data_IF_632487402200
#
_entry.id   IF_632487402200
#
_cell.length_a   1.000
_cell.length_b   1.000
_cell.length_c   1.000
_cell.angle_alpha   90.00
_cell.angle_beta   90.00
_cell.angle_gamma   90.00
#
_symmetry.space_group_name_H-M   'P 1'
#
loop_
_entity.id
_entity.type
_entity.pdbx_description
1 polymer ?
#
# COMPACT_ATOMS: atom_id res chain seq x y z
N UNK A 1 25.03 4.65 8.30
CA UNK A 1 23.96 4.50 9.45
C UNK A 1 24.55 3.60 10.18
N UNK A 2 24.08 3.36 11.45
CA UNK A 2 24.80 2.64 12.45
C UNK A 2 24.48 1.12 12.03
N UNK A 3 25.33 0.29 12.23
CA UNK A 3 25.05 -0.72 12.22
C UNK A 3 23.95 -1.92 12.97
N UNK A 4 23.70 -2.81 12.80
CA UNK A 4 22.70 -3.75 13.60
C UNK A 4 22.97 -4.98 13.47
N UNK A 5 23.40 -5.64 14.74
CA UNK A 5 23.39 -7.18 14.80
C UNK A 5 21.80 -7.81 15.47
N UNK A 6 21.15 -8.09 14.93
CA UNK A 6 19.77 -9.14 15.16
C UNK A 6 20.50 -10.25 15.68
N UNK A 7 20.41 -10.96 17.04
CA UNK A 7 21.02 -12.49 17.42
C UNK A 7 19.55 -13.09 17.45
N UNK A 8 20.06 -14.26 17.82
CA UNK A 8 18.86 -15.61 18.09
C UNK A 8 17.63 -15.19 17.57
N UNK A 9 17.34 -14.43 16.17
CA UNK A 9 16.49 -14.21 15.60
C UNK A 9 16.28 -15.46 14.83
N UNK A 10 14.57 -15.81 14.57
CA UNK A 10 13.91 -17.23 13.67
C UNK A 10 13.76 -16.72 12.33
N UNK A 11 14.56 -17.10 11.21
CA UNK A 11 14.37 -16.65 9.66
C UNK A 11 14.04 -18.26 8.91
N UNK A 12 13.05 -18.30 8.51
CA UNK A 12 12.10 -19.41 7.72
C UNK A 12 12.27 -21.08 8.69
N UNK A 13 12.21 -20.42 10.43
CA UNK A 13 12.26 -21.39 10.72
C UNK A 13 13.39 -21.96 11.82
N UNK A 14 14.45 -21.45 11.32
CA UNK A 14 15.85 -21.91 11.82
C UNK A 14 16.59 -20.39 12.83
N UNK A 15 17.11 -20.77 13.98
CA UNK A 15 17.47 -19.45 14.65
C UNK A 15 19.21 -19.14 14.28
N UNK A 16 19.72 -18.22 13.80
CA UNK A 16 20.48 -17.34 13.17
C UNK A 16 20.67 -15.66 13.51
N UNK A 17 21.79 -15.54 13.54
CA UNK A 17 22.43 -14.15 13.75
C UNK A 17 22.18 -13.18 12.31
N UNK A 18 21.39 -11.98 12.34
CA UNK A 18 21.50 -11.05 10.98
C UNK A 18 22.61 -10.12 11.48
N UNK A 19 23.20 -9.53 10.44
CA UNK A 19 23.88 -8.38 10.08
C UNK A 19 23.61 -7.90 9.04
N UNK A 20 22.87 -6.38 9.86
CA UNK A 20 22.25 -5.21 8.73
C UNK A 20 23.61 -3.94 8.87
N UNK A 21 23.86 -3.92 7.70
CA UNK A 21 25.36 -2.90 7.41
C UNK A 21 24.73 -1.82 5.92
N UNK A 22 24.47 -0.48 6.12
CA UNK A 22 24.35 0.29 5.06
C UNK A 22 23.19 -0.13 4.59
N UNK A 23 21.86 0.00 5.47
CA UNK A 23 20.70 -0.25 5.70
C UNK A 23 20.27 -1.50 4.42
N UNK A 24 21.31 -2.79 4.47
CA UNK A 24 20.44 -3.99 3.48
C UNK A 24 21.08 -4.53 4.81
N UNK A 25 20.73 -6.44 4.61
CA UNK A 25 21.23 -7.56 4.84
C UNK A 25 22.55 -7.62 4.90
N UNK A 26 23.45 -7.51 5.04
CA UNK A 26 25.03 -8.42 5.00
C UNK A 26 25.31 -9.64 5.68
N UNK A 27 24.94 -9.80 5.86
CA UNK A 27 24.97 -11.56 6.70
C UNK A 27 24.12 -12.37 7.32
N UNK A 28 23.62 -13.62 7.17
CA UNK A 28 22.73 -14.27 7.51
C UNK A 28 24.00 -15.37 8.31
N UNK A 29 23.86 -15.84 9.56
CA UNK A 29 24.93 -16.88 9.96
C UNK A 29 24.26 -17.79 11.25
N UNK A 30 24.41 -18.98 11.76
CA UNK A 30 24.15 -19.62 12.60
C UNK A 30 24.59 -19.00 13.57
N UNK A 31 23.58 -18.91 14.80
CA UNK A 31 23.21 -18.24 16.32
C UNK A 31 24.89 -18.28 16.70
N UNK A 32 25.49 -16.57 17.05
CA UNK A 32 26.43 -16.99 18.21
C UNK A 32 27.60 -17.24 16.93
N UNK A 33 27.84 -16.99 15.79
CA UNK A 33 28.90 -17.36 14.79
C UNK A 33 29.21 -15.90 14.00
N UNK A 34 28.25 -15.07 14.10
CA UNK A 34 28.52 -13.55 13.74
C UNK A 34 29.84 -12.58 15.28
N UNK A 35 31.04 -12.86 14.83
CA UNK A 35 31.69 -11.67 15.56
C UNK A 35 31.66 -10.09 15.38
N UNK A 36 31.11 -9.17 15.94
CA UNK A 36 30.89 -7.91 15.53
C UNK A 36 31.28 -7.02 16.72
N UNK A 37 32.27 -5.78 16.13
CA UNK A 37 32.84 -5.24 17.21
C UNK A 37 31.83 -4.07 16.46
N UNK A 38 30.95 -2.94 17.61
CA UNK A 38 30.64 -1.71 17.12
C UNK A 38 29.16 -1.57 16.35
N UNK A 39 28.87 -2.69 16.32
CA UNK A 39 27.25 -3.00 16.18
C UNK A 39 26.28 -2.74 17.22
N UNK A 40 25.25 -1.55 17.00
CA UNK A 40 23.77 -2.33 18.36
C UNK A 40 23.57 -3.60 18.19
N UNK A 41 23.44 -3.84 19.23
CA UNK A 41 23.82 -5.66 19.26
C UNK A 41 22.02 -6.17 19.74
N UNK A 42 21.09 -6.33 19.43
CA UNK A 42 19.30 -6.62 19.78
C UNK A 42 19.49 -8.16 19.81
N UNK A 43 18.81 -8.28 20.86
CA UNK A 43 18.62 -10.00 21.87
C UNK A 43 17.10 -10.16 21.08
N UNK A 44 17.16 -10.88 19.86
CA UNK A 44 15.89 -11.63 19.10
C UNK A 44 15.23 -13.12 19.57
N UNK A 45 15.74 -13.65 20.50
CA UNK A 45 15.02 -14.88 21.22
C UNK A 45 13.77 -14.98 21.46
N UNK A 46 12.83 -15.86 20.77
CA UNK A 46 11.49 -15.80 20.47
C UNK A 46 10.44 -15.03 19.24
N UNK A 47 11.37 -14.21 18.57
CA UNK A 47 10.89 -13.14 17.50
C UNK A 47 11.56 -14.27 15.84
N UNK A 48 10.32 -14.04 15.22
CA UNK A 48 10.55 -14.22 13.86
C UNK A 48 10.70 -13.45 12.99
N UNK A 49 11.76 -12.81 11.80
CA UNK A 49 12.14 -12.02 11.19
C UNK A 49 11.09 -12.35 10.07
N UNK A 50 10.50 -11.45 9.22
CA UNK A 50 10.16 -11.61 7.95
C UNK A 50 9.53 -10.08 7.53
N UNK A 51 10.06 -10.17 5.88
CA UNK A 51 9.89 -8.99 5.48
C UNK A 51 8.84 -7.82 5.44
N UNK A 52 9.08 -6.21 5.63
CA UNK A 52 8.08 -5.34 5.81
C UNK A 52 7.13 -6.12 4.58
N UNK A 53 5.67 -5.37 5.32
CA UNK A 53 4.79 -4.81 4.44
C UNK A 53 4.75 -4.41 3.57
N UNK A 54 3.88 -3.92 2.55
CA UNK A 54 3.94 -3.14 1.42
C UNK A 54 2.33 -2.88 1.27
N UNK A 55 1.84 -1.98 1.53
CA UNK A 55 0.52 -1.04 1.58
C UNK A 55 0.54 -0.75 -0.04
N UNK A 56 -0.02 -1.41 -0.83
CA UNK A 56 0.03 -0.88 -2.87
C UNK A 56 -1.28 0.49 -2.87
N UNK A 57 -2.22 0.43 -2.04
CA UNK A 57 -3.43 1.60 -2.16
C UNK A 57 -3.46 1.97 -1.12
N UNK A 58 -3.63 3.88 -0.53
CA UNK A 58 -3.85 4.07 0.89
C UNK A 58 -4.27 5.31 0.13
N UNK A 59 -4.95 6.20 0.90
CA UNK A 59 -5.21 7.71 1.11
C UNK A 59 -4.53 8.44 2.17
N UNK A 60 -3.40 8.43 2.72
CA UNK A 60 -2.50 8.66 3.86
C UNK A 60 -3.41 10.11 4.35
N UNK A 61 -3.78 10.72 3.99
CA UNK A 61 -4.29 11.69 4.08
C UNK A 61 -5.91 11.96 5.06
N UNK A 62 -5.97 10.72 4.60
CA UNK A 62 -7.94 10.34 5.26
C UNK A 62 -7.24 9.64 6.64
N UNK A 63 -6.32 9.70 7.39
CA UNK A 63 -5.87 8.85 8.53
C UNK A 63 -6.75 9.31 9.58
N UNK A 64 -7.19 10.90 9.54
CA UNK A 64 -8.04 11.03 10.82
C UNK A 64 -9.64 11.35 10.54
N UNK A 65 -9.91 10.94 9.04
CA UNK A 65 -11.31 10.80 8.97
C UNK A 65 -12.12 9.45 8.97
N UNK A 66 -11.32 8.84 9.95
CA UNK A 66 -12.22 7.50 10.65
C UNK A 66 -13.66 7.58 11.18
N UNK A 67 -14.58 6.85 11.02
CA UNK A 67 -16.03 6.73 11.32
C UNK A 67 -16.51 7.77 10.55
N UNK A 68 -16.13 8.65 9.60
CA UNK A 68 -17.01 9.63 8.64
C UNK A 68 -17.59 8.75 7.36
N UNK A 69 -18.81 9.34 7.68
CA UNK A 69 -19.82 8.66 6.59
C UNK A 69 -20.54 7.33 6.44
N UNK A 70 -20.28 6.86 7.79
CA UNK A 70 -21.08 5.65 8.08
C UNK A 70 -21.94 5.21 7.99
N UNK A 71 -23.16 3.58 7.26
CA UNK A 71 -24.21 3.70 7.07
C UNK A 71 -25.02 3.92 6.20
N UNK A 72 -24.05 5.05 5.37
CA UNK A 72 -24.85 5.73 3.78
C UNK A 72 -24.45 5.14 2.43
N UNK A 73 -25.13 5.35 1.15
CA UNK A 73 -25.30 4.37 0.34
C UNK A 73 -23.61 5.22 -0.16
N UNK A 74 -22.79 4.58 -0.90
CA UNK A 74 -21.51 5.14 -1.68
C UNK A 74 -21.82 6.58 -2.31
N UNK A 75 -22.16 6.67 -3.36
CA UNK A 75 -22.12 8.14 -3.70
C UNK A 75 -22.12 9.25 -2.89
N UNK A 76 -23.56 8.40 -1.64
CA UNK A 76 -23.44 9.85 -0.77
C UNK A 76 -22.39 9.88 -0.02
N UNK A 77 -21.50 8.54 0.38
CA UNK A 77 -20.13 9.14 1.34
C UNK A 77 -19.20 10.02 0.37
N UNK A 78 -19.08 9.23 -1.07
CA UNK A 78 -18.25 9.89 -2.20
C UNK A 78 -18.45 11.41 -2.08
N UNK A 79 -19.80 11.76 -1.93
CA UNK A 79 -19.58 13.71 -2.14
C UNK A 79 -19.46 14.09 -0.62
N UNK A 80 -20.06 13.53 0.64
CA UNK A 80 -19.20 14.13 1.44
C UNK A 80 -17.85 13.73 1.91
N UNK A 81 -17.37 13.11 1.51
CA UNK A 81 -15.72 13.32 1.89
C UNK A 81 -15.37 14.38 0.76
N UNK A 82 -15.71 14.07 -0.18
CA UNK A 82 -15.44 15.36 -1.28
C UNK A 82 -15.52 17.11 -0.83
N UNK A 83 -16.99 17.18 0.03
CA UNK A 83 -16.91 17.93 0.84
C UNK A 83 -16.25 18.28 2.05
N UNK A 84 -15.66 17.66 2.90
CA UNK A 84 -14.79 17.52 3.45
C UNK A 84 -13.46 17.84 3.37
N UNK A 85 -13.39 17.60 2.10
CA UNK A 85 -11.61 17.91 1.47
C UNK A 85 -11.23 18.91 0.84
N UNK A 86 -12.59 19.80 0.76
CA UNK A 86 -12.78 21.53 0.46
C UNK A 86 -12.15 22.08 1.48
N UNK A 87 -12.46 21.74 2.86
CA UNK A 87 -11.62 22.44 3.89
C UNK A 87 -10.06 21.91 4.16
N UNK A 88 -9.71 20.90 3.70
CA UNK A 88 -8.26 20.41 4.07
C UNK A 88 -7.07 21.40 3.67
N UNK A 89 -6.05 21.41 4.31
CA UNK A 89 -4.74 22.47 3.97
C UNK A 89 -3.70 21.66 4.18
N UNK A 90 -2.34 22.12 3.66
CA UNK A 90 -1.43 21.79 3.77
C UNK A 90 -0.99 21.20 5.02
N UNK A 91 -0.89 21.62 6.03
CA UNK A 91 -0.89 21.55 7.71
C UNK A 91 -1.88 20.05 7.80
N UNK A 92 -3.06 20.26 7.38
CA UNK A 92 -3.77 18.95 7.71
C UNK A 92 -3.31 17.62 6.70
N UNK A 93 -3.03 17.95 6.09
CA UNK A 93 -2.44 16.91 4.83
C UNK A 93 -0.99 16.16 5.88
N UNK A 94 -0.17 17.07 6.29
CA UNK A 94 1.01 16.61 6.79
C UNK A 94 0.69 15.69 8.30
N UNK A 95 -0.03 16.45 8.98
CA UNK A 95 -0.53 15.84 9.96
C UNK A 95 -1.00 14.10 10.51
N UNK A 96 -2.10 14.45 8.89
CA UNK A 96 -2.90 13.17 9.10
C UNK A 96 -1.85 12.09 8.01
N UNK A 97 -0.85 12.39 7.33
CA UNK A 97 0.10 11.41 7.00
C UNK A 97 0.48 11.39 8.08
N UNK A 98 1.24 11.60 8.76
CA UNK A 98 1.98 11.06 9.94
C UNK A 98 1.58 10.22 11.07
N UNK A 99 0.30 10.67 11.25
CA UNK A 99 -0.82 9.38 11.84
C UNK A 99 -0.93 8.40 10.65
N UNK A 100 -1.25 8.14 9.80
CA UNK A 100 -1.03 7.26 8.94
C UNK A 100 0.20 6.15 8.62
N UNK A 101 1.43 6.96 8.97
CA UNK A 101 2.64 6.54 8.75
C UNK A 101 3.17 5.88 10.18
N UNK A 102 2.31 6.48 11.34
CA UNK A 102 2.69 5.69 12.43
C UNK A 102 1.79 4.45 12.53
N UNK A 103 0.44 4.45 12.29
CA UNK A 103 -0.62 2.99 12.63
C UNK A 103 0.51 2.34 11.28
N UNK A 104 0.86 2.47 10.32
CA UNK A 104 1.69 1.42 9.15
C UNK A 104 2.78 0.86 9.80
N UNK A 105 3.74 1.82 10.70
CA UNK A 105 4.82 1.72 11.20
C UNK A 105 4.17 0.58 12.62
N UNK A 106 3.37 0.60 13.27
CA UNK A 106 2.77 0.01 14.18
C UNK A 106 2.15 -1.27 13.61
N UNK A 107 1.72 -1.67 12.61
CA UNK A 107 1.15 -2.45 12.13
C UNK A 107 2.04 -3.04 10.92
N UNK A 108 3.07 -2.93 10.73
CA UNK A 108 4.07 -3.80 10.07
C UNK A 108 4.47 -3.04 8.53
N UNK A 109 3.94 -2.03 8.11
CA UNK A 109 3.85 -1.91 6.52
C UNK A 109 5.98 -0.81 6.85
N UNK A 110 6.44 -0.90 5.83
CA UNK A 110 7.83 -0.46 5.88
C UNK A 110 7.19 0.16 4.06
N UNK A 111 6.25 0.02 3.46
CA UNK A 111 6.54 0.85 1.77
C UNK A 111 4.98 0.79 1.74
N UNK A 112 4.48 2.48 1.20
CA UNK A 112 3.15 1.82 0.86
C UNK A 112 3.05 3.22 -0.66
N UNK A 113 2.08 2.80 -1.54
CA UNK A 113 1.72 3.39 -2.38
C UNK A 113 0.45 4.70 -2.42
N UNK A 114 0.53 6.30 -1.82
CA UNK A 114 -0.95 6.65 -1.39
C UNK A 114 -0.97 7.30 -3.22
N UNK A 115 -2.58 7.70 -2.63
CA UNK A 115 -3.13 8.97 -4.16
C UNK A 115 -3.73 9.92 -3.26
N UNK A 116 -3.00 10.73 -2.71
CA UNK A 116 -3.51 11.68 -2.00
C UNK A 116 -3.59 13.10 -2.77
N UNK A 117 -4.08 14.34 -2.18
CA UNK A 117 -3.96 15.63 -2.25
C UNK A 117 -2.16 16.29 -1.38
N UNK A 118 -2.06 17.44 -1.92
CA UNK A 118 -0.80 18.62 -1.09
C UNK A 118 0.62 17.46 -1.11
N UNK A 119 0.59 16.39 -2.46
CA UNK A 119 2.23 15.88 -2.29
C UNK A 119 3.18 16.53 -1.33
N UNK A 120 3.47 17.76 -1.72
CA UNK A 120 5.01 18.21 -1.46
C UNK A 120 5.03 17.52 0.44
N UNK A 121 3.66 17.87 1.16
CA UNK A 121 3.60 17.48 2.79
C UNK A 121 3.27 16.16 3.15
N UNK A 122 2.92 15.00 2.19
CA UNK A 122 3.21 13.82 2.48
C UNK A 122 4.41 13.39 2.08
N UNK A 123 5.30 13.99 1.54
CA UNK A 123 6.39 13.76 1.28
C UNK A 123 7.23 14.25 2.40
N UNK A 124 6.79 15.09 3.09
CA UNK A 124 7.62 15.87 4.44
C UNK A 124 7.48 14.84 5.77
N UNK A 125 6.31 14.07 5.36
CA UNK A 125 5.43 13.52 6.49
C UNK A 125 6.14 11.83 6.12
N UNK A 126 6.51 11.48 5.15
CA UNK A 126 6.65 10.30 5.06
C UNK A 126 8.69 10.13 5.29
N UNK A 127 9.07 11.50 4.94
CA UNK A 127 10.83 11.18 4.97
C UNK A 127 11.28 11.46 6.36
N UNK A 128 10.15 12.47 7.62
CA UNK A 128 10.22 12.44 8.92
C UNK A 128 9.81 11.18 9.50
N UNK A 129 8.90 10.37 9.04
CA UNK A 129 8.69 9.08 9.33
C UNK A 129 9.76 7.83 9.06
N UNK A 130 10.16 7.63 8.07
CA UNK A 130 11.26 7.00 7.57
C UNK A 130 11.07 5.91 6.84
N UNK A 131 9.74 6.36 6.16
CA UNK A 131 8.77 4.79 5.61
C UNK A 131 9.35 5.11 3.98
N UNK A 132 9.43 4.03 3.19
CA UNK A 132 9.20 4.15 1.64
C UNK A 132 7.79 4.49 1.28
N UNK A 133 7.30 5.50 -0.21
CA UNK A 133 6.22 5.52 -0.20
C UNK A 133 6.95 5.63 -1.82
N UNK A 134 5.85 5.37 -2.71
CA UNK A 134 5.02 5.94 -3.94
C UNK A 134 4.01 6.91 -3.51
N UNK A 135 4.42 8.11 -3.97
CA UNK A 135 3.93 9.27 -3.69
C UNK A 135 3.24 9.83 -5.26
N UNK A 136 1.64 10.12 -5.17
CA UNK A 136 0.74 10.13 -6.36
C UNK A 136 0.62 11.51 -6.61
N UNK A 137 0.90 12.70 -7.81
CA UNK A 137 -0.01 13.46 -8.38
C UNK A 137 -1.16 12.91 -8.77
N UNK A 138 -1.95 13.87 -8.23
CA UNK A 138 -3.19 12.88 -8.62
C UNK A 138 -3.73 14.06 -9.92
N UNK A 139 -4.54 13.50 -10.88
CA UNK A 139 -5.02 14.05 -11.88
C UNK A 139 -6.45 13.84 -11.72
N UNK A 140 -7.37 14.81 -11.77
CA UNK A 140 -8.90 14.80 -11.52
C UNK A 140 -9.55 16.65 -12.32
N UNK A 141 -9.46 16.58 -13.23
CA UNK A 141 -10.35 17.33 -14.11
C UNK A 141 -11.27 18.06 -14.28
N UNK A 142 -12.38 16.64 -13.52
CA UNK A 142 -13.56 17.49 -14.08
C UNK A 142 -14.12 17.02 -15.55
N UNK A 143 -13.39 16.67 -16.22
CA UNK A 143 -13.91 17.72 -17.82
C UNK A 143 -13.75 18.51 -17.67
N UNK A 144 -12.85 19.90 -17.01
CA UNK A 144 -13.01 21.01 -17.37
C UNK A 144 -11.51 21.10 -18.14
N UNK A 145 -11.25 21.86 -19.22
CA UNK A 145 -9.59 22.42 -19.80
C UNK A 145 -9.28 23.32 -19.24
N UNK A 146 -9.84 23.99 -18.68
CA UNK A 146 -9.01 25.24 -17.81
C UNK A 146 -7.96 24.26 -16.48
N UNK A 147 -8.96 23.65 -16.07
CA UNK A 147 -8.68 22.69 -14.78
C UNK A 147 -7.33 21.77 -15.35
N UNK A 148 -7.72 21.30 -16.67
CA UNK A 148 -6.71 19.90 -16.87
C UNK A 148 -5.26 20.85 -17.51
N UNK A 149 -5.18 21.97 -18.05
CA UNK A 149 -4.02 22.80 -18.61
C UNK A 149 -3.43 23.64 -16.93
N UNK A 150 -4.26 23.58 -15.87
CA UNK A 150 -3.55 24.03 -14.86
C UNK A 150 -2.85 23.25 -14.07
N UNK A 151 -3.68 21.64 -14.29
CA UNK A 151 -3.05 20.57 -13.40
C UNK A 151 -1.96 20.09 -14.49
N UNK A 152 -2.11 20.08 -15.83
CA UNK A 152 -0.30 19.97 -16.49
C UNK A 152 0.77 20.18 -15.72
N UNK A 153 0.40 21.65 -15.75
CA UNK A 153 1.60 22.77 -15.45
C UNK A 153 1.93 22.39 -14.03
N UNK A 154 0.94 22.09 -12.79
CA UNK A 154 1.38 21.88 -11.58
C UNK A 154 2.27 19.89 -11.78
N UNK A 155 1.27 19.19 -12.53
CA UNK A 155 2.46 17.70 -12.17
C UNK A 155 3.42 17.92 -12.81
N UNK A 156 3.81 18.65 -13.94
CA UNK A 156 5.24 19.07 -14.47
C UNK A 156 6.21 19.74 -13.18
N UNK A 157 5.89 21.16 -12.71
CA UNK A 157 6.67 21.38 -11.52
C UNK A 157 6.75 20.49 -10.52
N UNK A 158 5.60 19.90 -9.88
CA UNK A 158 5.93 18.70 -8.89
C UNK A 158 6.99 17.23 -9.09
N UNK A 159 7.13 17.29 -10.65
CA UNK A 159 7.97 16.52 -10.91
C UNK A 159 9.41 16.98 -11.01
N UNK A 160 9.75 17.99 -11.57
CA UNK A 160 11.40 18.42 -11.35
C UNK A 160 11.45 18.65 -9.74
N UNK A 161 10.40 19.14 -9.15
CA UNK A 161 10.78 19.17 -7.46
C UNK A 161 11.20 17.63 -7.44
N UNK A 162 10.72 16.81 -7.44
CA UNK A 162 10.43 15.58 -6.58
C UNK A 162 12.14 14.65 -7.47
N UNK A 163 12.71 15.15 -8.52
CA UNK A 163 14.18 14.78 -8.37
C UNK A 163 15.06 15.27 -7.57
N UNK A 164 14.29 15.91 -6.09
CA UNK A 164 15.58 16.01 -4.92
C UNK A 164 15.17 15.40 -4.46
N UNK A 165 14.54 14.52 -4.30
CA UNK A 165 13.80 13.72 -3.26
C UNK A 165 14.60 12.83 -2.94
N UNK A 166 14.92 12.50 -1.36
CA UNK A 166 15.51 11.10 -0.93
C UNK A 166 14.91 9.50 -2.14
N UNK A 167 15.48 8.60 -2.36
CA UNK A 167 15.60 7.55 -3.11
C UNK A 167 14.34 6.82 -2.24
N UNK A 168 14.00 7.00 -1.29
CA UNK A 168 12.79 6.42 -0.90
C UNK A 168 11.80 6.78 -0.74
N UNK A 169 11.60 7.96 -1.79
CA UNK A 169 10.08 8.60 -2.22
C UNK A 169 9.95 8.11 -3.60
N UNK A 170 8.99 7.73 -4.24
CA UNK A 170 9.03 7.85 -5.54
C UNK A 170 7.99 8.75 -6.12
N UNK A 171 8.46 9.28 -7.18
CA UNK A 171 7.07 10.27 -7.92
C UNK A 171 6.41 9.21 -8.81
N UNK A 172 4.97 9.27 -8.81
CA UNK A 172 3.94 8.40 -9.28
C UNK A 172 2.58 9.68 -9.98
N UNK A 173 2.46 9.55 -11.14
CA UNK A 173 1.28 9.90 -11.99
C UNK A 173 0.05 9.21 -11.28
N UNK A 174 -1.15 10.04 -10.64
CA UNK A 174 -2.84 9.51 -10.36
C UNK A 174 -3.62 9.72 -11.41
N UNK A 175 -4.24 9.01 -12.21
CA UNK A 175 -5.30 9.24 -12.66
C UNK A 175 -6.75 8.86 -11.64
N UNK A 176 -7.44 9.87 -11.17
CA UNK A 176 -7.96 9.32 -10.45
C UNK A 176 -9.21 8.41 -10.32
N UNK A 177 -10.07 8.97 -11.78
CA UNK A 177 -10.78 7.34 -12.14
C UNK A 177 -11.42 7.68 -13.77
N UNK A 178 -11.79 6.67 -14.43
CA UNK A 178 -12.29 6.91 -15.69
C UNK A 178 -13.64 8.09 -15.85
N UNK A 179 -14.19 8.16 -14.71
CA UNK A 179 -15.60 9.27 -14.93
C UNK A 179 -14.80 10.80 -14.23
N UNK A 180 -14.09 10.92 -13.41
CA UNK A 180 -13.52 12.20 -12.82
C UNK A 180 -12.36 12.83 -13.74
N UNK A 181 -11.82 11.93 -15.13
CA UNK A 181 -11.01 12.86 -15.56
C UNK A 181 -11.13 12.41 -16.96
N UNK A 182 -10.78 13.69 -18.07
CA UNK A 182 -11.28 13.69 -19.49
C UNK A 182 -10.35 13.12 -19.87
N UNK A 183 -10.73 12.39 -20.87
CA UNK A 183 -9.80 11.54 -21.61
C UNK A 183 -8.44 11.52 -22.26
N UNK A 184 -8.77 12.99 -22.87
CA UNK A 184 -7.21 14.01 -22.91
C UNK A 184 -6.16 14.18 -21.87
N UNK A 185 -6.86 14.36 -20.61
CA UNK A 185 -6.03 14.16 -19.44
C UNK A 185 -5.27 12.63 -19.07
N UNK A 186 -6.33 12.04 -19.62
CA UNK A 186 -5.76 10.37 -19.20
C UNK A 186 -4.85 10.02 -20.48
N UNK A 187 -4.92 10.36 -21.36
CA UNK A 187 -3.44 9.90 -22.42
C UNK A 187 -2.63 11.30 -22.21
N UNK A 188 -2.47 12.13 -21.76
CA UNK A 188 -1.51 13.04 -21.37
C UNK A 188 -0.78 12.66 -20.11
N UNK A 189 -1.52 12.32 -19.21
CA UNK A 189 -1.06 11.17 -18.20
C UNK A 189 -0.07 10.41 -18.40
N UNK A 190 -0.83 9.44 -19.08
CA UNK A 190 -0.04 8.18 -19.61
C UNK A 190 1.43 8.19 -20.22
N UNK A 191 1.10 9.32 -21.24
CA UNK A 191 2.61 9.90 -22.36
C UNK A 191 3.68 10.43 -21.11
N UNK A 192 2.88 11.46 -20.66
CA UNK A 192 3.70 12.03 -19.50
C UNK A 192 4.44 11.04 -18.45
N UNK A 193 3.59 10.05 -17.79
CA UNK A 193 4.13 8.54 -17.07
C UNK A 193 5.64 7.81 -18.05
N UNK A 194 5.10 7.66 -18.96
CA UNK A 194 6.21 6.96 -19.96
C UNK A 194 6.98 7.57 -20.15
N UNK A 195 7.28 8.83 -21.11
CA UNK A 195 8.29 9.82 -21.54
C UNK A 195 9.25 9.58 -20.19
N UNK A 196 9.00 9.73 -18.94
CA UNK A 196 9.57 10.09 -17.79
C UNK A 196 10.28 8.72 -16.97
N UNK A 197 9.30 7.19 -17.58
CA UNK A 197 9.70 6.43 -16.62
C UNK A 197 9.11 5.97 -15.34
N UNK A 198 7.62 6.62 -15.35
CA UNK A 198 6.89 6.55 -14.01
C UNK A 198 6.01 5.35 -13.60
N UNK A 199 5.20 5.61 -12.88
CA UNK A 199 3.94 4.60 -12.68
C UNK A 199 3.20 5.42 -12.79
N UNK A 200 1.95 4.38 -13.01
CA UNK A 200 0.32 5.18 -13.48
C UNK A 200 -0.50 4.38 -12.27
N UNK A 201 -1.05 5.52 -11.39
CA UNK A 201 -1.76 4.87 -10.32
C UNK A 201 -3.26 5.11 -11.00
N UNK A 202 -4.17 4.18 -10.74
CA UNK A 202 -5.68 4.52 -11.25
C UNK A 202 -6.76 3.36 -10.21
N UNK A 203 -7.96 4.42 -9.93
CA UNK A 203 -8.69 3.48 -9.42
C UNK A 203 -9.82 2.61 -10.76
N UNK A 204 -9.95 1.34 -10.82
CA UNK A 204 -10.11 0.67 -11.83
C UNK A 204 -11.71 -0.25 -11.50
N UNK A 205 -12.17 -0.16 -12.34
CA UNK A 205 -13.64 -0.96 -11.91
C UNK A 205 -13.83 -1.27 -10.21
N UNK A 206 -14.39 -0.49 -9.54
CA UNK A 206 -14.43 -0.59 -8.67
C UNK A 206 -15.71 -0.62 -8.00
N UNK A 207 -17.08 -0.28 -9.02
CA UNK A 207 -18.37 -0.80 -8.56
C UNK A 207 -18.98 -1.10 -9.76
N UNK A 208 -20.27 -1.85 -9.73
CA UNK A 208 -20.87 -1.89 -10.97
C UNK A 208 -21.36 -0.78 -11.53
N UNK A 209 -21.60 0.21 -10.84
CA UNK A 209 -22.26 1.58 -11.76
C UNK A 209 -21.12 2.07 -12.53
N UNK A 210 -19.95 2.18 -11.97
CA UNK A 210 -18.54 2.35 -12.67
C UNK A 210 -18.71 2.14 -13.95
N UNK A 211 -18.73 0.42 -13.70
CA UNK A 211 -18.74 -0.37 -15.29
C UNK A 211 -20.02 0.25 -16.20
N UNK A 212 -21.06 0.02 -15.70
CA UNK A 212 -21.99 0.05 -16.81
C UNK A 212 -22.40 1.24 -17.19
N UNK A 213 -21.78 2.75 -16.58
CA UNK A 213 -21.76 3.79 -17.49
C UNK A 213 -20.78 4.29 -18.56
N UNK A 214 -19.82 3.11 -17.71
CA UNK A 214 -18.48 3.56 -19.21
C UNK A 214 -19.23 2.75 -20.16
N UNK A 215 -19.59 1.52 -20.13
CA UNK A 215 -20.30 0.86 -21.13
C UNK A 215 -21.22 1.65 -21.59
N UNK A 216 -21.93 2.43 -21.56
CA UNK A 216 -22.69 3.35 -21.72
C UNK A 216 -22.33 4.41 -22.89
N UNK A 217 -21.41 5.29 -22.05
CA UNK A 217 -20.45 6.02 -22.43
C UNK A 217 -19.88 5.55 -23.92
N UNK A 218 -18.90 4.65 -23.79
CA UNK A 218 -18.19 3.78 -24.64
C UNK A 218 -17.76 3.04 -25.84
N UNK A 219 -19.28 2.77 -26.48
CA UNK A 219 -20.10 2.09 -27.22
C UNK A 219 -19.72 0.59 -26.38
N UNK A 220 -20.16 0.27 -25.01
CA UNK A 220 -20.34 -1.05 -25.06
C UNK A 220 -18.55 -1.57 -23.90
N UNK A 221 -17.64 -0.98 -24.03
CA UNK A 221 -16.58 -1.25 -23.62
C UNK A 221 -16.48 -1.03 -21.76
N UNK A 222 -15.89 -1.94 -21.33
CA UNK A 222 -15.41 -1.88 -19.81
C UNK A 222 -14.69 -0.98 -19.59
N UNK A 223 -14.34 -0.34 -18.41
CA UNK A 223 -13.81 0.24 -18.36
C UNK A 223 -11.89 -0.16 -18.64
N UNK A 224 -11.69 -1.25 -18.11
CA UNK A 224 -10.34 -2.29 -18.64
C UNK A 224 -10.26 -2.00 -19.94
N UNK A 225 -11.47 -2.29 -20.61
CA UNK A 225 -11.16 -2.53 -22.73
C UNK A 225 -11.31 -0.77 -22.69
N UNK A 226 -12.07 0.24 -22.18
CA UNK A 226 -11.81 1.16 -22.17
C UNK A 226 -10.05 2.35 -22.61
N UNK A 227 -9.20 1.75 -21.35
CA UNK A 227 -8.31 2.08 -20.85
C UNK A 227 -6.83 1.58 -22.27
N UNK A 228 -7.54 0.15 -22.65
CA UNK A 228 -6.72 -0.75 -23.34
C UNK A 228 -6.36 -0.39 -24.41
N UNK A 229 -8.04 0.01 -25.09
CA UNK A 229 -8.03 1.19 -26.13
C UNK A 229 -7.31 2.24 -26.65
N UNK A 230 -7.34 2.95 -25.36
CA UNK A 230 -6.18 4.35 -25.27
C UNK A 230 -5.23 4.15 -25.26
N UNK A 231 -4.34 2.75 -25.29
CA UNK A 231 -3.20 2.66 -25.37
C UNK A 231 -2.53 2.80 -23.55
N UNK A 232 -3.66 2.80 -22.67
CA UNK A 232 -2.46 3.61 -21.37
C UNK A 232 -2.41 1.94 -20.53
N UNK A 233 -3.09 0.94 -20.95
CA UNK A 233 -2.54 -0.06 -19.90
C UNK A 233 -1.32 -0.79 -20.15
N UNK A 234 -0.43 -1.04 -18.95
CA UNK A 234 0.99 -1.55 -18.97
C UNK A 234 1.57 -1.88 -17.87
N UNK A 235 2.64 -2.60 -17.78
CA UNK A 235 3.74 -2.63 -16.78
C UNK A 235 3.83 -1.87 -15.64
N UNK A 236 3.79 -0.66 -15.95
CA UNK A 236 3.37 0.92 -15.36
C UNK A 236 2.43 1.16 -14.44
N UNK A 237 1.46 0.09 -15.15
CA UNK A 237 0.19 0.57 -14.09
C UNK A 237 -0.19 -0.26 -12.84
N UNK A 238 -0.82 0.21 -11.93
CA UNK A 238 -1.01 0.41 -10.64
C UNK A 238 -2.31 0.44 -10.51
N UNK A 239 -3.49 -0.58 -10.83
CA UNK A 239 -5.14 -0.55 -10.76
C UNK A 239 -5.59 -0.96 -9.35
N UNK A 240 -6.48 0.24 -8.73
CA UNK A 240 -6.31 -0.07 -7.39
C UNK A 240 -8.28 -0.75 -7.64
N UNK A 241 -8.52 -1.47 -6.74
CA UNK A 241 -10.35 -2.25 -6.76
C UNK A 241 -9.85 -2.80 -7.52
N UNK A 242 -10.00 -3.04 -8.86
CA UNK A 242 -10.27 -4.16 -10.15
C UNK A 242 -11.62 -5.14 -9.51
N UNK A 243 -12.59 -4.81 -9.04
CA UNK A 243 -13.45 -5.90 -8.75
C UNK A 243 -14.68 -6.40 -9.09
N UNK A 244 -15.05 -5.35 -10.53
CA UNK A 244 -16.05 -5.81 -11.33
C UNK A 244 -15.23 -6.27 -12.99
N UNK A 245 -14.83 -6.99 -12.84
CA UNK A 245 -14.32 -7.51 -14.19
C UNK A 245 -14.50 -8.81 -14.81
N UNK A 246 -15.28 -8.33 -16.02
CA UNK A 246 -15.23 -9.71 -17.06
C UNK A 246 -14.33 -10.57 -17.35
N UNK A 247 -14.74 -11.53 -17.72
CA UNK A 247 -12.88 -12.62 -18.30
C UNK A 247 -12.21 -12.17 -19.21
N UNK A 248 -12.65 -11.00 -20.10
CA UNK A 248 -11.95 -10.56 -21.09
C UNK A 248 -11.06 -9.92 -20.50
N UNK A 249 -11.74 -9.17 -19.69
CA UNK A 249 -11.15 -7.61 -18.58
C UNK A 249 -9.78 -8.64 -17.75
N UNK A 250 -10.05 -9.57 -17.29
CA UNK A 250 -8.55 -10.54 -16.64
C UNK A 250 -7.67 -10.83 -17.69
N UNK A 251 -7.72 -11.19 -18.88
CA UNK A 251 -7.47 -11.35 -19.98
C UNK A 251 -6.70 -10.59 -20.47
N UNK A 252 -7.16 -9.02 -20.70
CA UNK A 252 -6.13 -7.43 -21.24
C UNK A 252 -5.53 -7.25 -19.89
N UNK A 253 -5.76 -7.44 -18.77
CA UNK A 253 -5.08 -7.05 -17.52
C UNK A 253 -3.80 -7.76 -17.27
N UNK A 254 -4.12 -9.03 -17.09
CA UNK A 254 -2.92 -10.21 -17.39
C UNK A 254 -2.04 -9.99 -18.68
N UNK A 255 -2.36 -9.91 -19.56
CA UNK A 255 -1.58 -9.67 -21.17
C UNK A 255 -1.03 -8.10 -21.22
N UNK A 256 -1.12 -7.44 -20.54
CA UNK A 256 -0.65 -6.11 -20.56
C UNK A 256 0.10 -6.08 -19.00
N UNK A 257 0.36 -6.88 -18.02
CA UNK A 257 1.13 -6.82 -16.77
C UNK A 257 1.11 -5.89 -15.79
N UNK A 258 -0.80 -5.29 -15.89
CA UNK A 258 -1.03 -4.80 -15.08
C UNK A 258 -1.08 -5.28 -13.64
N UNK A 259 -0.22 -4.33 -12.81
CA UNK A 259 -0.65 -4.89 -11.33
C UNK A 259 -1.75 -4.39 -10.75
N UNK A 260 -2.90 -5.07 -10.28
CA UNK A 260 -4.27 -5.34 -9.90
C UNK A 260 -3.98 -5.55 -8.19
N UNK A 261 -4.94 -3.98 -6.93
CA UNK A 261 -4.75 -4.17 -6.32
C UNK A 261 -5.92 -4.51 -5.63
N UNK A 262 -6.32 -5.42 -4.20
CA UNK A 262 -7.33 -5.55 -3.58
C UNK A 262 -7.83 -4.78 -2.55
N UNK A 263 -8.26 -4.35 -2.57
CA UNK A 263 -9.19 -3.29 -1.51
C UNK A 263 -9.68 -4.18 -0.48
N UNK A 264 -9.87 -5.18 0.05
CA UNK A 264 -10.79 -5.96 0.26
C UNK A 264 -11.66 -5.60 1.53
N UNK A 265 -11.10 -4.55 2.73
CA UNK A 265 -11.91 -3.87 3.93
C UNK A 265 -12.77 -3.13 3.01
N UNK A 266 -12.23 -1.99 2.11
CA UNK A 266 -13.01 -0.64 1.87
C UNK A 266 -14.20 -1.38 0.83
N UNK A 267 -14.02 -2.59 -0.02
CA UNK A 267 -14.56 -2.50 -0.75
C UNK A 267 -15.76 -3.69 -0.09
N UNK A 268 -15.60 -4.23 0.87
CA UNK A 268 -17.14 -4.84 1.81
C UNK A 268 -17.68 -3.72 2.47
N UNK A 269 -17.07 -2.86 3.26
CA UNK A 269 -17.10 -1.79 4.09
C UNK A 269 -18.37 -0.56 3.32
N UNK A 270 -17.98 -0.42 1.75
CA UNK A 270 -18.71 0.62 1.69
C UNK A 270 -19.53 -0.32 0.13
N UNK A 271 -19.60 -1.91 0.35
CA UNK A 271 -20.95 -2.54 -0.55
C UNK A 271 -20.44 -2.26 -1.77
N UNK A 272 -18.84 -1.94 -2.38
CA UNK A 272 -18.56 -1.94 -3.76
C UNK A 272 -18.94 -3.18 -4.08
N UNK A 273 -18.85 -4.64 -4.31
CA UNK A 273 -18.48 -5.50 -3.98
C UNK A 273 -17.60 -6.59 -3.34
N UNK A 274 -17.44 -7.96 -3.66
CA UNK A 274 -16.81 -8.99 -2.97
C UNK A 274 -16.29 -9.85 -3.86
N UNK A 275 -16.31 -9.86 -4.92
CA UNK A 275 -16.23 -10.66 -5.65
C UNK A 275 -14.85 -10.71 -6.35
N UNK A 276 -13.61 -10.05 -6.13
CA UNK A 276 -12.60 -10.04 -6.56
C UNK A 276 -11.83 -11.31 -7.13
N UNK A 277 -11.85 -11.59 -8.64
CA UNK A 277 -10.91 -12.45 -9.05
C UNK A 277 -9.45 -12.95 -9.26
N UNK A 278 -9.30 -12.68 -7.53
CA UNK A 278 -7.62 -13.38 -7.69
C UNK A 278 -7.16 -14.67 -8.80
N UNK A 279 -8.14 -15.73 -8.60
CA UNK A 279 -7.19 -16.97 -9.38
C UNK A 279 -6.98 -16.59 -10.77
N UNK A 280 -8.14 -15.98 -11.16
CA UNK A 280 -8.60 -15.53 -12.80
C UNK A 280 -6.93 -15.05 -13.28
N UNK A 281 -7.15 -13.80 -12.39
CA UNK A 281 -5.82 -12.58 -12.30
C UNK A 281 -4.63 -13.16 -12.39
N UNK A 282 -4.33 -14.06 -11.62
CA UNK A 282 -3.15 -14.70 -11.37
C UNK A 282 -2.65 -15.63 -12.23
N UNK A 283 -3.81 -16.49 -12.52
CA UNK A 283 -3.17 -17.66 -14.01
C UNK A 283 -3.33 -17.07 -15.29
N UNK A 284 -3.78 -15.39 -15.23
CA UNK A 284 -3.53 -14.67 -16.68
C UNK A 284 -2.23 -13.89 -16.60
N UNK A 285 -1.23 -13.77 -15.56
CA UNK A 285 -0.21 -13.65 -15.27
C UNK A 285 -0.05 -11.63 -14.62
N UNK A 286 -1.28 -11.40 -14.31
CA UNK A 286 -1.73 -9.95 -13.88
C UNK A 286 -0.61 -10.30 -12.10
N UNK A 287 -0.18 -8.84 -12.28
CA UNK A 287 0.87 -9.13 -10.32
C UNK A 287 -0.28 -8.51 -9.65
N UNK A 288 -0.57 -9.59 -8.59
CA UNK A 288 -1.69 -8.87 -7.68
C UNK A 288 -0.80 -8.63 -6.48
N UNK A 289 -1.86 -7.76 -5.69
CA UNK A 289 -0.84 -6.70 -4.65
C UNK A 289 -2.29 -6.85 -3.72
N UNK A 290 -2.23 -6.62 -2.46
CA UNK A 290 -3.11 -5.83 -1.10
C UNK A 290 -2.68 -4.17 -1.04
N UNK A 291 -4.22 -3.72 -0.89
CA UNK A 291 -4.21 -2.53 -0.21
C UNK A 291 -5.34 -2.27 0.66
N UNK A 292 -5.12 -1.26 1.35
CA UNK A 292 -5.97 -0.87 2.48
C UNK A 292 -7.24 0.02 1.90
N UNK A 293 -6.67 0.64 1.01
CA UNK A 293 -7.31 2.21 0.85
C UNK A 293 -7.16 3.43 2.05
N UNK A 294 -7.94 4.14 1.73
CA UNK A 294 -8.17 5.16 3.05
C UNK A 294 -9.43 4.76 4.14
N UNK A 295 -8.60 5.43 5.88
CA UNK A 295 -9.17 5.54 6.48
C UNK A 295 -10.63 5.88 6.69
N UNK A 296 -11.35 6.48 5.88
CA UNK A 296 -12.63 6.92 5.91
C UNK A 296 -13.61 6.08 5.20
N UNK A 297 -12.25 4.99 4.45
CA UNK A 297 -13.61 3.96 3.86
C UNK A 297 -13.07 2.38 4.19
N UNK A 298 -11.82 2.13 4.84
CA UNK A 298 -11.80 0.72 5.41
C UNK A 298 -11.11 1.02 6.80
N UNK A 299 -11.36 2.47 7.31
CA UNK A 299 -11.11 2.81 8.61
C UNK A 299 -9.19 2.57 9.33
N UNK A 300 -8.82 1.71 8.90
CA UNK A 300 -7.36 1.14 9.53
C UNK A 300 -6.57 1.21 8.14
N UNK A 301 -5.15 1.21 8.64
CA UNK A 301 -4.29 0.36 7.77
C UNK A 301 -3.66 -0.68 7.93
N UNK A 302 -4.29 -1.58 8.13
CA UNK A 302 -3.54 -3.02 8.70
C UNK A 302 -3.37 -3.53 8.01
N UNK A 303 -2.36 -4.24 7.31
CA UNK A 303 -2.06 -5.19 6.08
C UNK A 303 -2.30 -6.45 6.84
N UNK A 304 -2.39 -7.04 8.05
CA UNK A 304 -2.69 -7.94 8.89
C UNK A 304 -4.09 -8.31 9.05
N UNK A 305 -4.70 -7.55 9.34
CA UNK A 305 -6.60 -7.76 8.93
C UNK A 305 -6.98 -7.66 7.28
N UNK A 306 -6.57 -6.89 6.33
CA UNK A 306 -6.72 -6.63 4.69
C UNK A 306 -6.41 -8.28 4.40
N UNK A 307 -5.29 -9.26 4.94
CA UNK A 307 -4.64 -10.54 4.86
C UNK A 307 -6.15 -11.25 5.19
N UNK A 308 -6.16 -11.44 6.27
CA UNK A 308 -7.55 -12.60 7.11
C UNK A 308 -8.30 -12.31 6.73
N UNK A 309 -8.94 -11.05 5.93
CA UNK A 309 -10.00 -10.58 5.30
C UNK A 309 -10.09 -11.32 3.86
N UNK A 310 -9.19 -11.04 3.41
CA UNK A 310 -8.71 -10.79 1.80
C UNK A 310 -9.19 -12.78 1.37
N UNK A 311 -8.16 -14.12 2.23
CA UNK A 311 -8.04 -14.92 1.92
C UNK A 311 -9.69 -15.43 2.96
N UNK A 312 -10.49 -14.89 4.05
CA UNK A 312 -11.42 -15.28 4.56
C UNK A 312 -12.75 -14.91 3.18
N UNK A 313 -12.89 -14.04 2.98
CA UNK A 313 -13.57 -13.73 1.71
C UNK A 313 -13.48 -14.23 0.44
N UNK A 314 -12.25 -14.83 -0.04
CA UNK A 314 -11.91 -15.49 -0.89
C UNK A 314 -12.58 -16.92 -0.87
N UNK A 315 -12.37 -17.72 0.01
CA UNK A 315 -12.66 -18.99 1.02
C UNK A 315 -14.56 -18.76 0.70
N UNK A 316 -14.89 -18.23 1.25
CA UNK A 316 -16.33 -18.27 1.40
C UNK A 316 -17.39 -17.93 0.20
N UNK A 317 -16.78 -17.20 -0.63
CA UNK A 317 -17.64 -16.86 -1.56
C UNK A 317 -17.19 -18.31 -2.68
N UNK A 318 -16.27 -18.60 -3.28
CA UNK A 318 -15.58 -19.77 -4.36
C UNK A 318 -16.12 -20.78 -3.94
N UNK A 319 -16.35 -20.85 -2.25
CA UNK A 319 -17.02 -22.43 -1.89
C UNK A 319 -15.76 -23.44 -1.79
N UNK A 320 -14.59 -22.45 -1.56
CA UNK A 320 -13.29 -23.66 -1.77
C UNK A 320 -12.22 -22.98 -0.79
N UNK A 321 -11.78 -23.74 0.47
CA UNK A 321 -10.58 -23.88 1.04
C UNK A 321 -9.10 -23.20 0.72
N UNK A 322 -9.06 -23.63 -0.23
CA UNK A 322 -7.48 -23.82 -0.71
C UNK A 322 -7.85 -22.40 -1.73
N UNK A 323 -8.52 -21.97 -1.79
CA UNK A 323 -8.88 -20.33 -2.82
C UNK A 323 -7.57 -19.46 -1.94
N UNK A 324 -7.27 -18.32 -2.42
CA UNK A 324 -5.89 -17.66 -2.13
C UNK A 324 -5.14 -18.24 -0.27
N UNK A 325 -3.80 -19.27 -1.10
CA UNK A 325 -3.75 -19.66 -0.17
C UNK A 325 -2.61 -19.08 0.57
N UNK A 326 -1.84 -19.44 1.52
CA UNK A 326 -1.43 -18.22 2.75
C UNK A 326 0.04 -17.69 2.32
N UNK A 327 0.61 -18.99 1.11
CA UNK A 327 2.29 -18.12 0.79
C UNK A 327 1.89 -17.28 0.06
N UNK A 328 1.09 -17.67 -1.35
CA UNK A 328 0.48 -16.31 -2.51
C UNK A 328 0.06 -15.06 -1.44
N UNK A 329 -0.93 -15.39 -0.96
CA UNK A 329 -1.47 -13.99 0.24
C UNK A 329 -0.12 -13.67 0.68
N UNK A 330 0.69 -13.95 1.42
CA UNK A 330 2.34 -13.38 2.01
C UNK A 330 2.93 -12.31 0.69
N UNK A 331 3.05 -13.36 -0.25
CA UNK A 331 3.49 -12.92 -1.45
C UNK A 331 2.81 -11.55 -1.89
N UNK A 332 1.71 -11.05 -1.43
CA UNK A 332 0.66 -9.79 -1.91
C UNK A 332 1.34 -8.76 -1.51
N UNK A 333 2.03 -8.87 -0.54
CA UNK A 333 2.18 -8.04 0.76
C UNK A 333 3.63 -7.73 0.38
N UNK A 334 4.44 -8.37 0.14
CA UNK A 334 6.16 -8.77 -0.29
C UNK A 334 6.14 -8.55 -1.14
N UNK A 335 6.38 -9.55 -1.62
CA UNK A 335 7.17 -9.97 -3.28
C UNK A 335 6.53 -9.20 -4.48
N UNK A 336 4.98 -9.27 -4.51
CA UNK A 336 4.80 -9.06 -5.44
C UNK A 336 4.74 -7.80 -5.45
N UNK A 337 4.08 -6.46 -4.57
CA UNK A 337 5.18 -5.24 -4.45
C UNK A 337 6.41 -4.67 -4.73
N UNK A 338 7.31 -5.61 -4.29
CA UNK A 338 8.51 -5.23 -4.66
C UNK A 338 8.70 -5.08 -6.24
N UNK A 339 8.49 -5.96 -6.76
CA UNK A 339 8.67 -5.66 -8.33
C UNK A 339 8.29 -4.19 -8.69
N UNK A 340 6.77 -3.95 -8.30
CA UNK A 340 6.69 -2.62 -8.42
C UNK A 340 7.47 -1.34 -8.54
N UNK A 341 7.95 -1.88 -7.36
CA UNK A 341 8.76 -0.81 -6.48
C UNK A 341 9.91 -0.41 -6.83
N UNK A 342 10.48 -1.89 -7.75
CA UNK A 342 11.74 -1.84 -8.57
C UNK A 342 12.95 -1.89 -7.61
N UNK A 343 12.70 -2.64 -6.15
CA UNK A 343 14.45 -2.53 -5.78
C UNK A 343 14.12 -3.76 -4.86
N UNK A 344 15.30 -4.13 -4.19
CA UNK A 344 15.02 -5.45 -3.65
C UNK A 344 14.89 -5.31 -2.05
N UNK A 345 13.33 -5.73 -2.07
CA UNK A 345 13.24 -5.70 -0.83
C UNK A 345 11.99 -7.00 -0.69
N UNK A 346 11.13 -7.12 0.25
CA UNK A 346 10.26 -8.88 0.09
C UNK A 346 10.66 -10.02 0.69
N UNK A 347 12.39 -10.01 0.72
CA UNK A 347 12.82 -11.39 1.19
C UNK A 347 13.65 -11.23 2.28
N UNK A 348 13.85 -12.06 3.04
CA UNK A 348 14.96 -12.20 3.67
C UNK A 348 16.35 -12.63 3.21
N UNK A 349 17.30 -12.55 2.45
CA UNK A 349 18.22 -13.22 2.32
C UNK A 349 19.54 -11.81 2.35
N UNK A 350 20.83 -12.40 2.00
CA UNK A 350 21.73 -11.22 1.98
C UNK A 350 21.94 -10.44 1.00
N UNK A 351 22.34 -9.31 0.88
CA UNK A 351 22.32 -8.34 -0.47
C UNK A 351 20.79 -7.59 -0.52
N UNK A 352 19.76 -7.99 0.52
CA UNK A 352 18.65 -7.54 0.30
C UNK A 352 18.17 -6.23 1.19
N UNK A 353 17.70 -4.89 0.70
CA UNK A 353 17.11 -3.78 1.41
C UNK A 353 16.84 -4.18 3.11
N UNK A 354 17.04 -3.75 3.82
CA UNK A 354 16.71 -4.15 5.74
C UNK A 354 15.40 -3.41 5.48
N UNK A 355 14.47 -3.96 5.06
CA UNK A 355 12.88 -3.65 5.19
C UNK A 355 12.36 -5.00 6.20
N UNK A 356 12.03 -5.04 7.15
CA UNK A 356 12.03 -5.87 8.12
C UNK A 356 11.14 -5.94 9.44
N UNK A 357 9.93 -7.02 9.22
CA UNK A 357 9.71 -6.81 10.51
C UNK A 357 10.32 -8.23 11.96
N UNK A 358 10.14 -7.89 13.02
CA UNK A 358 10.50 -8.83 14.34
C UNK A 358 8.84 -8.58 15.15
N UNK A 359 8.27 -10.51 14.70
CA UNK A 359 7.20 -10.91 15.28
C UNK A 359 7.60 -11.37 16.42
N UNK A 360 7.05 -10.67 17.29
CA UNK A 360 6.99 -11.44 18.98
C UNK A 360 6.26 -13.49 18.71
N UNK A 361 6.76 -14.48 18.58
CA UNK A 361 5.81 -15.70 18.70
C UNK A 361 5.71 -15.94 20.18
N UNK A 362 6.05 -15.36 21.53
CA UNK A 362 5.74 -16.16 22.79
C UNK A 362 4.61 -15.84 23.19
N UNK A 363 3.39 -15.05 22.26
CA UNK A 363 1.78 -15.36 22.75
C UNK A 363 0.82 -16.45 22.12
N UNK A 364 0.43 -16.49 23.06
CA UNK A 364 -0.93 -17.65 22.78
C UNK A 364 -1.21 -17.91 21.58
N UNK A 365 -1.50 -16.93 20.59
CA UNK A 365 -1.48 -16.78 19.27
C UNK A 365 -0.52 -17.88 18.41
N UNK A 366 0.51 -17.81 18.71
CA UNK A 366 1.76 -18.90 18.11
C UNK A 366 2.02 -20.28 18.81
N UNK A 367 1.59 -20.95 19.93
CA UNK A 367 1.43 -21.88 20.93
C UNK A 367 0.63 -23.13 20.30
N UNK A 368 0.28 -22.82 18.62
CA UNK A 368 0.17 -23.92 18.37
C UNK A 368 0.95 -24.66 16.98
N UNK A 369 1.10 -25.88 17.26
CA UNK A 369 2.01 -26.62 16.01
C UNK A 369 1.95 -26.32 14.94
N UNK A 370 1.35 -25.70 14.42
CA UNK A 370 0.58 -25.16 12.78
C UNK A 370 2.06 -24.13 12.72
N UNK A 371 1.78 -23.93 11.68
CA UNK A 371 2.61 -22.92 10.66
C UNK A 371 2.71 -22.10 11.22
N UNK A 372 3.71 -20.98 11.26
CA UNK A 372 4.10 -19.58 11.48
C UNK A 372 2.77 -18.40 10.64
N UNK A 373 3.04 -18.75 9.60
CA UNK A 373 2.19 -18.13 8.42
C UNK A 373 0.45 -18.59 8.60
N UNK A 374 0.15 -19.24 9.11
CA UNK A 374 -1.43 -19.91 9.42
C UNK A 374 -1.66 -18.63 10.72
N UNK A 375 -0.54 -19.27 12.01
CA UNK A 375 -0.71 -18.45 13.11
C UNK A 375 -0.68 -16.78 12.48
N UNK A 376 -0.12 -16.16 12.29
CA UNK A 376 0.53 -15.01 11.73
C UNK A 376 -1.06 -14.34 11.23
N UNK A 377 -1.60 -15.35 10.27
CA UNK A 377 -3.16 -14.66 9.47
C UNK A 377 -4.11 -14.45 10.33
N UNK A 378 -4.26 -15.94 10.75
CA UNK A 378 -5.48 -16.37 11.26
C UNK A 378 -5.70 -16.11 12.41
N UNK A 379 -4.60 -15.93 13.25
CA UNK A 379 -4.79 -16.33 15.18
C UNK A 379 -4.27 -14.87 15.19
N UNK A 380 -3.27 -14.61 14.80
CA UNK A 380 -2.27 -13.11 15.65
C UNK A 380 -3.36 -12.25 15.32
N UNK A 381 -2.86 -10.89 15.76
CA UNK A 381 -3.45 -9.61 15.41
C UNK A 381 -2.10 -8.58 15.45
N UNK A 382 -1.91 -7.14 14.42
CA UNK A 382 -0.26 -6.34 14.32
C UNK A 382 -0.38 -6.08 15.59
N UNK A 383 -0.52 -6.36 17.31
CA UNK A 383 0.01 -5.83 18.04
C UNK A 383 1.09 -7.27 18.27
N UNK A 384 1.27 -8.45 17.46
CA UNK A 384 2.23 -9.29 17.58
C UNK A 384 3.63 -8.90 16.78
N UNK A 385 3.45 -7.46 16.05
CA UNK A 385 4.99 -6.97 15.53
C UNK A 385 5.89 -5.69 16.57
N UNK A 386 6.40 -6.93 17.00
CA UNK A 386 7.47 -6.07 17.88
C UNK A 386 8.07 -4.80 17.58
N UNK A 387 8.89 -5.44 16.70
CA UNK A 387 10.08 -3.78 15.93
C UNK A 387 9.67 -3.97 14.45
N UNK A 388 10.01 -2.82 13.94
CA UNK A 388 9.65 -2.83 12.38
C UNK A 388 11.25 -1.78 11.87
N UNK A 389 11.83 -2.33 11.10
CA UNK A 389 13.09 -1.89 10.82
C UNK A 389 12.76 -1.64 9.20
N UNK A 390 13.25 -0.15 8.85
CA UNK A 390 12.66 0.23 7.54
C UNK A 390 14.49 0.80 6.60
N UNK A 391 14.92 0.44 5.95
CA UNK A 391 15.93 1.11 5.30
C UNK A 391 16.95 1.10 6.28
N UNK A 392 17.50 -0.10 7.11
CA UNK A 392 17.83 -0.58 8.14
C UNK A 392 18.33 0.23 9.59
N UNK A 393 16.85 1.01 9.49
CA UNK A 393 16.61 1.87 10.83
C UNK A 393 15.74 1.32 11.42
N UNK A 394 15.63 1.20 12.71
CA UNK A 394 14.71 1.20 13.82
C UNK A 394 13.26 1.99 13.72
N UNK A 395 12.39 2.04 12.99
CA UNK A 395 11.18 3.09 12.97
C UNK A 395 10.34 2.61 14.33
N UNK A 396 10.12 1.06 14.68
CA UNK A 396 10.06 1.00 16.28
C UNK A 396 10.50 0.05 16.52
N UNK A 397 10.82 -0.38 18.03
CA UNK A 397 11.35 -1.14 18.52
C UNK A 397 10.69 -1.38 19.88
N UNK A 398 10.74 -2.89 19.75
CA UNK A 398 10.06 -2.90 21.23
C UNK A 398 8.30 -2.53 21.61
N UNK A 399 7.17 -1.92 20.57
CA UNK A 399 5.88 -1.68 20.33
C UNK A 399 6.28 0.09 20.26
N UNK A 400 7.93 0.68 20.65
CA UNK A 400 7.86 1.92 20.77
C UNK A 400 8.17 3.08 19.49
N UNK A 401 7.19 3.27 18.78
CA UNK A 401 7.51 4.56 17.85
C UNK A 401 8.28 5.54 18.47
N UNK A 402 9.24 6.61 18.40
CA UNK A 402 9.99 7.54 18.81
C UNK A 402 8.53 8.88 18.49
N UNK A 403 8.70 9.70 19.52
CA UNK A 403 7.46 10.84 18.81
C UNK A 403 6.09 10.30 18.87
N UNK A 404 5.51 9.05 18.93
CA UNK A 404 4.25 9.04 19.16
C UNK A 404 3.07 9.90 19.50
N UNK A 405 3.83 9.95 20.73
CA UNK A 405 2.85 11.32 21.51
C UNK A 405 2.88 12.22 21.04
N UNK A 406 3.57 13.10 20.41
CA UNK A 406 3.77 14.16 20.09
C UNK A 406 3.09 14.12 18.84
N UNK A 407 3.35 13.21 17.95
CA UNK A 407 2.63 12.86 16.96
C UNK A 407 1.04 13.49 16.90
N UNK A 408 0.52 12.70 17.68
CA UNK A 408 -0.56 12.36 17.73
C UNK A 408 -1.48 13.70 18.18
N UNK A 409 -0.73 14.48 19.46
CA UNK A 409 -1.16 15.60 20.22
C UNK A 409 -1.16 16.53 19.01
N UNK A 410 -0.12 16.69 17.99
CA UNK A 410 -0.51 17.71 17.14
C UNK A 410 -1.10 17.56 15.95
N UNK A 411 -1.96 15.84 15.99
CA UNK A 411 -2.78 16.19 14.66
C UNK A 411 -3.84 16.15 15.44
N UNK A 412 -4.52 16.44 16.51
CA UNK A 412 -5.80 16.85 17.18
C UNK A 412 -5.98 17.97 16.80
N UNK A 413 -5.21 18.66 16.61
CA UNK A 413 -5.31 20.56 16.86
C UNK A 413 -6.03 20.74 15.36
N UNK A 414 -6.11 19.74 13.83
CA UNK A 414 -6.54 19.74 12.88
C UNK A 414 -7.57 19.31 12.71
N UNK A 415 -8.40 18.62 14.08
CA UNK A 415 -9.55 17.95 13.90
C UNK A 415 -10.80 18.77 13.31
N UNK A 416 -10.67 20.23 13.84
CA UNK A 416 -11.79 21.16 13.03
C UNK A 416 -11.61 21.04 11.75
N UNK A 417 -10.98 20.91 11.07
CA UNK A 417 -11.10 20.67 9.66
C UNK A 417 -11.82 19.93 8.51
N UNK A 418 -12.61 18.59 9.34
CA UNK A 418 -13.06 17.39 9.37
C UNK A 418 -14.43 17.69 9.96
N UNK A 419 -14.67 18.91 10.70
CA UNK A 419 -16.04 18.77 11.75
C UNK A 419 -17.14 19.60 11.11
#
# INVERSE_FOLDING_TARGET
MGEILLKNISVNGNECDMLIEDGRISRIADAGTIAYDGADVVECRGKVAMPGFVNMHTHAGMAMMRGIGEDIAFHQWLDRIWEIEKNLDEEYVYHATKVACLEMIKTGTTAFNDQYWYMPMAYKAVSEMGLRALLSYVVCDRNDPEESERQKVQCQEMYEASKSWSDMVTFVISIHAIYSVSESMILWASDFARKNGLKIHVHLSETEKEVSDCMAQHGGMSPVEYLDSLGVLGEDVIAAHTLWLSDKDVEILGKRGVTCVHNVNSNLKLASGYKFKYNELRDAGANVCLGTDGCASSNNLDMLETMKTSAMIQKAWRNDTSAMPINELIEMVTVNPAKVLGINVGRIEEGALADLLLIDVGSYHFMSPGSFEANLIYSAHSDCVDSVICNGRFLMKNRVVPGEKEILAEAKKYLHRIM
#
